data_IF_369514840049
#
_entry.id   IF_369514840049
#
_cell.length_a   1.000
_cell.length_b   1.000
_cell.length_c   1.000
_cell.angle_alpha   90.00
_cell.angle_beta   90.00
_cell.angle_gamma   90.00
#
_symmetry.space_group_name_H-M   'P 1'
#
loop_
_entity.id
_entity.type
_entity.pdbx_description
1 polymer ?
#
# COMPACT_ATOMS: atom_id res chain seq x y z
N UNK A 1 -26.63 14.38 -10.75
CA UNK A 1 -25.43 14.50 -9.56
C UNK A 1 -24.77 13.24 -9.35
N UNK A 2 -23.59 12.88 -9.83
CA UNK A 2 -22.41 11.87 -10.29
C UNK A 2 -21.72 11.68 -8.76
N UNK A 3 -22.02 11.26 -7.42
CA UNK A 3 -21.69 11.82 -6.43
C UNK A 3 -20.36 10.64 -6.12
N UNK A 4 -19.13 10.78 -7.04
CA UNK A 4 -18.02 9.96 -6.96
C UNK A 4 -17.11 10.32 -5.92
N UNK A 5 -16.56 9.70 -4.91
CA UNK A 5 -16.04 9.58 -3.84
C UNK A 5 -14.50 8.75 -3.54
N UNK A 6 -13.82 9.57 -3.32
CA UNK A 6 -12.37 9.40 -3.13
C UNK A 6 -12.36 9.52 -1.41
N UNK A 7 -11.96 8.49 -0.72
CA UNK A 7 -12.12 8.08 0.47
C UNK A 7 -10.43 7.78 1.23
N UNK A 8 -10.10 8.36 2.33
CA UNK A 8 -9.47 7.86 2.59
C UNK A 8 -9.53 6.86 4.14
N UNK A 9 -8.38 5.59 4.18
CA UNK A 9 -8.43 4.92 5.41
C UNK A 9 -9.26 4.89 6.81
N UNK A 10 -9.17 6.45 7.17
CA UNK A 10 -9.69 6.93 8.21
C UNK A 10 -11.17 7.50 8.47
N UNK A 11 -11.52 7.79 7.05
CA UNK A 11 -12.82 7.97 6.56
C UNK A 11 -13.77 6.58 6.47
N UNK A 12 -13.30 5.19 6.47
CA UNK A 12 -14.32 4.27 6.04
C UNK A 12 -15.01 3.97 7.95
N UNK A 13 -15.83 3.14 7.40
CA UNK A 13 -16.69 2.72 8.91
C UNK A 13 -15.78 1.43 8.97
N UNK A 14 -16.12 1.29 10.22
CA UNK A 14 -15.22 -0.82 10.57
C UNK A 14 -15.81 -1.81 9.98
N UNK A 15 -16.58 -1.55 9.16
CA UNK A 15 -17.25 -2.84 8.66
C UNK A 15 -16.26 -2.57 7.08
N UNK A 16 -16.14 -1.35 6.48
CA UNK A 16 -15.61 -1.13 5.10
C UNK A 16 -13.95 -1.02 5.65
N UNK A 17 -13.29 -0.85 6.84
CA UNK A 17 -12.26 -1.60 7.25
C UNK A 17 -11.70 -2.65 7.03
N UNK A 18 -12.31 -3.57 7.52
CA UNK A 18 -12.84 -5.21 7.54
C UNK A 18 -12.53 -5.48 6.11
N UNK A 19 -13.42 -5.02 5.20
CA UNK A 19 -13.42 -5.34 4.04
C UNK A 19 -12.36 -5.35 3.03
N UNK A 20 -11.53 -3.56 3.42
CA UNK A 20 -10.04 -3.68 2.81
C UNK A 20 -9.15 -4.36 3.55
N UNK A 21 -9.37 -4.33 4.82
CA UNK A 21 -7.82 -5.23 5.70
C UNK A 21 -7.72 -7.04 4.98
N UNK A 22 -9.11 -7.11 4.84
CA UNK A 22 -9.21 -8.58 4.15
C UNK A 22 -8.78 -8.48 2.73
N UNK A 23 -9.22 -7.35 1.46
CA UNK A 23 -8.47 -7.26 0.75
C UNK A 23 -6.48 -7.10 0.36
N UNK A 24 -6.39 -7.00 1.52
CA UNK A 24 -4.83 -6.53 1.73
C UNK A 24 -3.85 -7.62 1.90
N UNK A 25 -4.70 -8.64 2.74
CA UNK A 25 -4.32 -9.48 3.52
C UNK A 25 -4.07 -10.54 2.38
N UNK A 26 -5.54 -11.16 2.02
CA UNK A 26 -5.76 -12.31 0.58
C UNK A 26 -5.57 -12.11 -0.72
N UNK A 27 -5.59 -10.34 -0.98
CA UNK A 27 -5.17 -10.09 -2.69
C UNK A 27 -3.96 -9.77 -2.86
N UNK A 28 -3.86 -8.37 -1.74
CA UNK A 28 -2.76 -7.62 -1.94
C UNK A 28 -1.36 -8.21 -1.41
N UNK A 29 -1.20 -8.48 -0.14
CA UNK A 29 0.01 -8.64 0.00
C UNK A 29 0.66 -9.89 -0.08
N UNK A 30 -0.03 -10.63 -0.78
CA UNK A 30 1.27 -12.21 -1.55
C UNK A 30 1.90 -11.85 -2.82
N UNK A 31 1.82 -10.84 -3.08
CA UNK A 31 1.61 -10.56 -4.43
C UNK A 31 2.38 -8.87 -4.64
N UNK A 32 2.67 -8.62 -3.02
CA UNK A 32 3.45 -7.00 -2.66
C UNK A 32 5.27 -7.87 -3.03
N UNK A 33 6.23 -7.45 -3.95
CA UNK A 33 7.43 -7.82 -4.46
C UNK A 33 8.30 -6.61 -3.55
N UNK A 34 8.88 -6.48 -2.09
CA UNK A 34 9.75 -5.40 -1.83
C UNK A 34 11.09 -5.55 -2.55
N UNK A 35 11.87 -4.59 -2.72
CA UNK A 35 12.59 -4.54 -3.40
C UNK A 35 13.99 -3.55 -2.51
N UNK A 36 14.69 -4.31 -1.14
CA UNK A 36 15.53 -3.86 -0.55
C UNK A 36 16.52 -2.91 -1.30
N UNK A 37 16.93 -1.80 -0.71
CA UNK A 37 18.03 -0.49 -1.31
C UNK A 37 18.91 -0.50 -0.12
N UNK A 38 20.20 -1.02 -0.08
CA UNK A 38 21.71 -0.63 0.42
C UNK A 38 22.99 -1.04 -0.76
N UNK A 39 23.94 -0.72 0.26
CA UNK A 39 25.14 -0.82 -0.97
C UNK A 39 25.35 -2.18 -1.59
N UNK A 40 24.95 -3.36 -1.46
CA UNK A 40 25.09 -4.23 -2.20
C UNK A 40 23.64 -4.63 -2.97
N UNK A 41 22.95 -4.19 -2.74
CA UNK A 41 21.79 -3.89 -3.63
C UNK A 41 21.36 -2.28 -3.85
N UNK A 42 21.91 -1.98 -5.42
CA UNK A 42 21.48 -0.79 -5.96
C UNK A 42 20.06 -0.44 -5.97
N UNK A 43 19.68 0.57 -6.49
CA UNK A 43 18.28 0.77 -7.07
C UNK A 43 17.66 0.11 -7.93
N UNK A 44 16.82 -0.44 -7.95
CA UNK A 44 16.34 -1.66 -8.99
C UNK A 44 15.95 -1.40 -10.47
N UNK A 45 15.46 -1.69 -11.16
CA UNK A 45 14.97 -1.51 -12.41
C UNK A 45 13.56 -1.94 -12.27
N UNK A 46 12.87 -0.37 -12.55
CA UNK A 46 11.35 -0.59 -12.23
C UNK A 46 10.58 -1.04 -13.73
N UNK A 47 9.50 -1.73 -13.51
CA UNK A 47 8.54 -2.13 -14.05
C UNK A 47 7.86 -0.67 -14.86
N UNK A 48 7.88 -0.27 -16.05
CA UNK A 48 7.81 0.92 -17.00
C UNK A 48 6.04 1.07 -17.09
N UNK A 49 5.56 2.04 -16.54
CA UNK A 49 4.08 2.53 -16.42
C UNK A 49 3.49 2.01 -15.11
N UNK A 50 4.27 1.42 -14.15
CA UNK A 50 3.60 1.15 -12.56
C UNK A 50 3.58 2.03 -11.89
N UNK A 51 2.75 1.52 -10.72
CA UNK A 51 2.68 2.64 -9.34
C UNK A 51 3.93 1.62 -8.37
N UNK A 52 4.72 2.39 -8.16
CA UNK A 52 6.25 2.12 -7.11
C UNK A 52 5.99 3.15 -6.07
N UNK A 53 5.89 2.42 -4.68
CA UNK A 53 6.17 3.34 -3.59
C UNK A 53 6.97 2.84 -2.97
N UNK A 54 8.15 3.84 -2.66
CA UNK A 54 9.63 4.32 -2.24
C UNK A 54 9.17 4.26 -0.37
N UNK A 55 9.41 3.10 0.31
CA UNK A 55 9.49 3.13 1.87
C UNK A 55 10.42 3.24 2.85
N UNK A 56 10.79 4.17 3.76
CA UNK A 56 11.86 4.12 4.20
C UNK A 56 11.23 3.58 5.64
N UNK A 57 11.93 2.57 6.09
CA UNK A 57 11.69 1.64 7.69
C UNK A 57 12.63 2.62 8.30
N UNK A 58 12.13 3.27 9.30
CA UNK A 58 12.94 3.41 10.75
C UNK A 58 13.18 2.14 11.54
N UNK A 59 14.17 2.07 12.38
CA UNK A 59 14.48 0.99 13.02
C UNK A 59 14.54 1.73 14.98
N UNK A 60 13.44 2.26 15.66
CA UNK A 60 14.14 3.10 16.22
C UNK A 60 14.89 2.40 17.70
N UNK A 61 14.85 1.08 17.60
CA UNK A 61 16.13 0.05 18.70
C UNK A 61 17.40 -0.07 18.12
N UNK A 62 17.61 0.65 17.44
CA UNK A 62 18.99 0.47 16.67
C UNK A 62 19.99 2.28 16.36
N UNK A 63 20.67 2.31 17.02
CA UNK A 63 21.77 3.40 17.53
C UNK A 63 22.28 3.97 16.01
N UNK A 64 22.32 2.76 15.20
CA UNK A 64 22.88 2.96 13.66
C UNK A 64 21.44 3.33 13.00
N UNK A 65 21.77 4.31 11.99
CA UNK A 65 20.73 5.30 11.48
C UNK A 65 20.93 4.39 10.00
N UNK A 66 20.80 3.26 9.52
CA UNK A 66 20.69 2.89 8.18
C UNK A 66 19.45 2.67 7.76
N UNK A 67 19.07 3.95 7.42
CA UNK A 67 17.39 4.12 7.00
C UNK A 67 17.33 2.95 5.94
N UNK A 68 16.14 1.88 6.00
CA UNK A 68 16.24 0.80 4.94
C UNK A 68 14.81 1.38 4.49
N UNK A 69 15.67 1.45 3.38
CA UNK A 69 14.90 1.63 1.92
C UNK A 69 14.40 0.51 1.28
N UNK A 70 13.35 0.53 0.84
CA UNK A 70 12.83 -0.80 0.13
C UNK A 70 11.68 0.06 -0.95
N UNK A 71 11.74 -0.64 -1.89
CA UNK A 71 10.80 0.12 -3.05
C UNK A 71 9.64 -0.67 -3.02
N UNK A 72 8.21 -0.80 -2.85
CA UNK A 72 7.31 -2.00 -3.48
C UNK A 72 6.56 -1.47 -4.84
N UNK A 73 6.30 -2.46 -5.77
CA UNK A 73 5.97 -2.13 -7.35
C UNK A 73 4.65 -3.45 -7.35
N UNK A 74 3.53 -2.23 -7.59
CA UNK A 74 2.50 -2.77 -8.02
C UNK A 74 2.35 -3.36 -9.18
N UNK A 75 1.61 -5.14 -9.72
CA UNK A 75 1.63 -4.86 -11.31
C UNK A 75 0.29 -4.75 -11.51
N UNK A 76 0.64 -3.95 -13.08
CA UNK A 76 -0.16 -3.20 -13.65
C UNK A 76 -1.76 -3.77 -14.31
N UNK A 77 -1.66 -5.13 -13.55
CA UNK A 77 -2.81 -5.99 -14.23
C UNK A 77 -4.32 -5.44 -12.87
N UNK A 78 -3.57 -4.53 -11.52
CA UNK A 78 -4.39 -4.54 -10.87
C UNK A 78 -5.06 -2.81 -10.72
N UNK A 79 -6.47 -3.11 -10.32
CA UNK A 79 -7.02 -1.60 -10.24
C UNK A 79 -6.52 -0.86 -9.60
N UNK A 80 -5.89 0.59 -9.70
CA UNK A 80 -5.46 1.27 -8.57
C UNK A 80 -6.69 1.60 -7.21
N UNK A 81 -8.23 1.47 -8.10
CA UNK A 81 -9.35 2.03 -7.39
C UNK A 81 -9.76 0.52 -6.65
N UNK A 82 -9.80 0.72 -5.18
CA UNK A 82 -10.82 -0.22 -4.87
C UNK A 82 -12.53 0.13 -5.05
N UNK A 83 -13.30 -0.43 -4.96
CA UNK A 83 -14.66 0.18 -4.72
C UNK A 83 -14.95 -0.37 -3.41
N UNK A 84 -15.55 0.62 -2.18
CA UNK A 84 -16.17 0.31 -1.08
C UNK A 84 -17.59 0.26 -1.22
N UNK A 85 -18.11 0.96 -2.26
CA UNK A 85 -19.12 1.10 -1.99
C UNK A 85 -20.23 -0.12 -2.23
N UNK A 86 -21.24 -0.03 -1.81
CA UNK A 86 -22.64 -1.40 -2.16
C UNK A 86 -23.96 -0.67 -3.13
N UNK A 87 -24.19 -1.18 -3.95
CA UNK A 87 -25.12 -1.26 -5.35
C UNK A 87 -25.76 0.67 -5.24
N UNK A 88 -24.88 1.40 -5.60
CA UNK A 88 -25.50 2.89 -6.11
C UNK A 88 -24.04 3.55 -5.60
N UNK A 89 -22.95 3.38 -4.89
CA UNK A 89 -22.35 4.42 -4.31
C UNK A 89 -20.55 4.37 -4.95
N UNK A 90 -20.67 5.02 -5.42
CA UNK A 90 -19.45 5.52 -6.20
C UNK A 90 -18.14 6.04 -5.11
N UNK A 91 -17.96 5.03 -4.30
CA UNK A 91 -16.71 5.37 -3.35
C UNK A 91 -15.71 4.56 -3.49
N UNK A 92 -14.13 5.07 -3.38
CA UNK A 92 -13.40 4.57 -3.87
C UNK A 92 -12.19 4.92 -2.96
N UNK A 93 -11.19 3.43 -2.68
CA UNK A 93 -9.85 3.96 -1.55
C UNK A 93 -8.65 3.75 -2.96
N UNK A 94 -7.62 4.56 -2.64
CA UNK A 94 -6.64 4.50 -3.48
C UNK A 94 -5.44 3.20 -3.04
N UNK A 95 -4.99 2.19 -4.10
CA UNK A 95 -4.68 1.44 -3.52
C UNK A 95 -2.93 1.70 -2.70
N UNK A 96 -2.55 2.46 -3.09
CA UNK A 96 -1.09 3.14 -2.35
C UNK A 96 -1.59 3.61 -1.13
N UNK A 97 -3.01 4.10 -0.92
CA UNK A 97 -3.60 4.67 0.51
C UNK A 97 -3.81 3.31 1.62
N UNK A 98 -4.44 2.07 0.76
CA UNK A 98 -4.70 0.84 1.48
C UNK A 98 -3.75 0.25 2.03
N UNK A 99 -2.17 0.11 1.06
CA UNK A 99 -0.68 0.21 1.46
C UNK A 99 -0.07 0.63 2.69
N UNK A 100 -0.06 1.95 2.56
CA UNK A 100 0.46 2.50 3.41
C UNK A 100 -0.38 2.77 4.94
N UNK A 101 -1.45 2.68 5.00
CA UNK A 101 -2.03 2.28 6.43
C UNK A 101 -1.54 1.02 7.02
N UNK A 102 -1.69 -0.21 5.83
CA UNK A 102 -1.16 -1.64 6.93
C UNK A 102 0.54 -1.62 7.06
N UNK A 103 1.14 -0.86 6.08
CA UNK A 103 2.54 -1.00 6.17
C UNK A 103 3.01 -0.16 7.97
N UNK A 104 1.87 1.32 8.10
CA UNK A 104 1.88 2.10 9.70
C UNK A 104 1.75 0.87 10.62
N UNK A 105 0.80 -0.22 10.38
CA UNK A 105 0.51 -0.99 11.05
C UNK A 105 1.53 -1.96 11.36
N UNK A 106 2.16 -2.55 10.25
CA UNK A 106 3.37 -3.69 10.52
C UNK A 106 4.42 -3.06 11.00
N UNK A 107 4.67 -3.46 12.12
CA UNK A 107 5.91 -3.74 12.90
C UNK A 107 7.01 -4.52 12.89
N UNK A 108 8.26 -4.16 12.21
CA UNK A 108 9.00 -5.24 12.04
C UNK A 108 9.08 -6.16 13.66
N UNK A 109 9.07 -8.01 13.10
CA UNK A 109 9.56 -8.68 14.14
C UNK A 109 11.19 -8.91 14.65
#
# INVERSE_FOLDING_TARGET
MNDVEFVTYSELTEDDKMIVNSYFEDELFPILTPLAIDNVHPFPNLINRSLALAIILDDPDTEQVEEKVCVIQLPNNISRFYSIGSNGDYRFILLEEIIRQMLTSFSPE
#
